data_IF_943339621983
#
_entry.id   IF_943339621983
#
_cell.length_a   1.000
_cell.length_b   1.000
_cell.length_c   1.000
_cell.angle_alpha   90.00
_cell.angle_beta   90.00
_cell.angle_gamma   90.00
#
_symmetry.space_group_name_H-M   'P 1'
#
loop_
_entity.id
_entity.type
_entity.pdbx_description
1 polymer ?
#
# COMPACT_ATOMS: atom_id res chain seq x y z
N UNK A 1 4.94 -0.13 -8.78
CA UNK A 1 4.43 -0.13 -7.42
C UNK A 1 4.48 -1.57 -6.92
N UNK A 2 5.55 -2.12 -6.68
CA UNK A 2 5.37 -3.35 -5.76
C UNK A 2 4.75 -4.06 -5.08
N UNK A 3 3.91 -2.89 -3.94
CA UNK A 3 3.20 -3.53 -2.98
C UNK A 3 2.26 -3.41 -3.56
N UNK A 4 0.61 -3.99 -2.72
CA UNK A 4 -0.72 -3.79 -2.29
C UNK A 4 -0.77 -4.28 -1.41
N UNK A 5 -2.19 -4.06 -0.65
CA UNK A 5 -2.88 -3.96 0.11
C UNK A 5 -3.64 -4.51 0.40
N UNK A 6 -4.64 -5.75 0.53
CA UNK A 6 -5.21 -6.22 0.86
C UNK A 6 -6.46 -6.44 1.71
N UNK A 7 -7.85 -6.09 2.04
CA UNK A 7 -8.52 -6.16 3.33
C UNK A 7 -9.48 -6.69 2.91
N UNK A 8 -9.98 -7.39 4.53
CA UNK A 8 -11.39 -8.06 3.36
C UNK A 8 -11.48 -9.34 4.84
N UNK A 9 -13.10 -10.04 5.17
CA UNK A 9 -13.54 -11.15 6.64
C UNK A 9 -13.57 -12.15 5.94
N UNK A 10 -12.53 -13.48 6.58
CA UNK A 10 -12.96 -13.97 6.35
C UNK A 10 -14.10 -15.10 6.50
N UNK A 11 -14.92 -14.73 7.32
CA UNK A 11 -16.25 -15.32 7.43
C UNK A 11 -17.30 -14.56 7.27
N UNK A 12 -18.95 -14.88 6.93
CA UNK A 12 -20.11 -14.03 6.66
C UNK A 12 -20.52 -13.64 7.74
N UNK A 13 -20.39 -12.71 8.37
CA UNK A 13 -21.49 -12.18 9.63
C UNK A 13 -22.41 -11.42 8.77
N UNK A 14 -23.32 -11.88 8.88
CA UNK A 14 -24.39 -11.91 8.39
C UNK A 14 -25.09 -10.66 8.03
N UNK A 15 -25.52 -10.58 6.28
CA UNK A 15 -25.76 -9.66 5.58
C UNK A 15 -26.31 -10.11 4.10
N UNK A 16 -27.07 -9.24 3.44
CA UNK A 16 -27.26 -9.57 1.58
C UNK A 16 -26.00 -9.86 1.09
N UNK A 17 -24.79 -9.34 1.06
CA UNK A 17 -23.95 -8.99 0.56
C UNK A 17 -22.66 -9.38 1.62
N UNK A 18 -22.17 -10.57 1.95
CA UNK A 18 -21.59 -10.81 3.42
C UNK A 18 -20.06 -10.40 3.01
N UNK A 19 -19.65 -10.47 1.83
CA UNK A 19 -17.71 -10.04 1.65
C UNK A 19 -17.85 -9.15 0.49
N UNK A 20 -16.31 -8.14 1.76
CA UNK A 20 -16.28 -7.13 0.80
C UNK A 20 -14.54 -6.92 0.81
N UNK A 21 -13.84 -7.37 -0.37
CA UNK A 21 -12.30 -7.02 -0.14
C UNK A 21 -11.92 -5.83 -0.82
N UNK A 22 -11.03 -4.77 -0.07
CA UNK A 22 -10.54 -3.52 -0.21
C UNK A 22 -8.99 -4.40 -0.64
N UNK A 23 -8.86 -3.43 -2.07
CA UNK A 23 -7.56 -3.82 -2.79
C UNK A 23 -6.79 -2.01 -3.07
N UNK A 24 -5.74 -1.63 -2.04
CA UNK A 24 -4.79 -0.60 -2.41
C UNK A 24 -3.96 -0.66 -3.16
N UNK A 25 -3.31 0.11 -3.87
CA UNK A 25 -2.33 0.40 -4.70
C UNK A 25 -2.94 -0.43 -6.39
N UNK A 26 -3.41 -0.80 -6.47
CA UNK A 26 -3.45 -1.40 -8.07
C UNK A 26 -3.00 -0.86 -8.99
N UNK A 27 -2.34 -1.14 -10.06
CA UNK A 27 -1.86 -0.48 -11.07
C UNK A 27 -3.36 -0.40 -12.71
N UNK A 28 -4.02 0.34 -13.04
CA UNK A 28 -4.42 0.48 -14.29
C UNK A 28 -4.57 -0.97 -15.14
N UNK A 29 -3.64 -1.67 -15.67
CA UNK A 29 -3.46 -2.57 -15.91
C UNK A 29 -3.76 -4.14 -15.37
N UNK A 30 -3.65 -4.24 -13.97
CA UNK A 30 -4.21 -5.35 -13.03
C UNK A 30 -5.38 -5.20 -13.13
N UNK A 31 -6.07 -3.49 -12.76
CA UNK A 31 -7.45 -3.62 -11.86
C UNK A 31 -8.39 -3.68 -13.36
N UNK A 32 -8.12 -3.65 -14.59
CA UNK A 32 -8.36 -4.25 -16.29
C UNK A 32 -8.97 -5.67 -15.85
N UNK A 33 -7.76 -6.25 -15.41
CA UNK A 33 -8.23 -7.65 -15.86
C UNK A 33 -8.47 -8.28 -14.64
N UNK A 34 -8.95 -7.03 -13.35
CA UNK A 34 -9.91 -7.56 -12.31
C UNK A 34 -11.51 -7.19 -12.72
N UNK A 35 -11.48 -6.56 -13.62
CA UNK A 35 -13.14 -6.19 -14.32
C UNK A 35 -14.08 -6.92 -14.38
N UNK A 36 -13.59 -8.56 -14.65
CA UNK A 36 -14.65 -9.42 -14.21
C UNK A 36 -15.28 -9.99 -12.85
N UNK A 37 -14.86 -9.32 -12.15
CA UNK A 37 -15.75 -9.35 -10.63
C UNK A 37 -16.32 -7.86 -10.38
N UNK A 38 -17.61 -8.44 -9.76
CA UNK A 38 -18.68 -7.43 -9.09
C UNK A 38 -17.30 -6.52 -8.63
N UNK A 39 -17.58 -5.03 -8.60
CA UNK A 39 -16.63 -3.88 -7.99
C UNK A 39 -18.29 -3.05 -7.20
N UNK A 40 -17.28 -2.62 -5.56
CA UNK A 40 -18.59 -1.68 -5.28
C UNK A 40 -17.55 -0.23 -5.55
N UNK A 41 -16.96 -0.35 -6.63
CA UNK A 41 -16.46 0.82 -6.73
C UNK A 41 -14.73 1.36 -5.68
N UNK A 42 -14.48 2.77 -6.00
CA UNK A 42 -13.37 3.30 -5.08
C UNK A 42 -14.30 3.75 -4.05
N UNK A 43 -13.83 3.56 -2.72
CA UNK A 43 -13.68 3.83 -1.49
C UNK A 43 -12.73 5.35 -1.09
N UNK A 44 -11.29 5.11 -2.03
CA UNK A 44 -10.70 6.32 -1.78
C UNK A 44 -10.25 6.23 -3.03
N UNK A 45 -9.12 7.02 -3.26
CA UNK A 45 -8.50 7.28 -4.33
C UNK A 45 -7.47 6.02 -4.78
N UNK A 46 -7.03 5.30 -4.10
CA UNK A 46 -6.20 4.39 -4.25
C UNK A 46 -6.97 3.30 -3.80
N UNK A 47 -7.73 2.46 -3.32
CA UNK A 47 -8.47 1.26 -2.92
C UNK A 47 -9.90 1.09 -3.42
N UNK A 48 -9.63 -0.39 -4.32
CA UNK A 48 -10.52 -0.68 -4.61
C UNK A 48 -12.04 -1.87 -3.84
N UNK A 49 -12.98 -1.58 -4.42
CA UNK A 49 -13.94 -2.36 -3.20
C UNK A 49 -14.47 -3.71 -4.73
N UNK A 50 -13.96 -5.20 -3.94
CA UNK A 50 -14.83 -5.96 -4.57
C UNK A 50 -15.78 -6.67 -3.46
N UNK A 51 -17.15 -7.09 -4.53
CA UNK A 51 -17.83 -8.05 -3.84
C UNK A 51 -17.45 -9.40 -3.64
N UNK A 52 -16.22 -9.76 -3.13
CA UNK A 52 -15.95 -11.32 -3.58
C UNK A 52 -15.20 -11.86 -2.34
N UNK A 53 -15.49 -13.12 -2.17
CA UNK A 53 -14.39 -13.59 -0.77
C UNK A 53 -13.19 -12.77 -0.79
N UNK A 54 -12.52 -13.12 0.40
CA UNK A 54 -11.02 -12.59 0.06
C UNK A 54 -10.26 -14.06 -0.56
N UNK A 55 -10.37 -15.01 -0.34
CA UNK A 55 -9.42 -16.10 -1.17
C UNK A 55 -9.13 -16.08 -2.83
N UNK A 56 -11.23 -15.39 -3.21
CA UNK A 56 -11.20 -16.01 -4.99
C UNK A 56 -10.30 -14.25 -5.28
N UNK A 57 -10.15 -13.33 -4.41
CA UNK A 57 -9.67 -12.13 -4.95
C UNK A 57 -7.88 -12.36 -4.59
N UNK A 58 -7.72 -12.75 -3.80
CA UNK A 58 -6.04 -13.03 -3.31
C UNK A 58 -5.31 -14.26 -4.65
N UNK A 59 -6.21 -15.52 -5.34
CA UNK A 59 -6.04 -16.13 -6.07
C UNK A 59 -5.61 -15.54 -7.12
N UNK A 60 -6.67 -14.62 -7.67
CA UNK A 60 -6.72 -13.50 -8.65
C UNK A 60 -5.56 -12.94 -8.93
N UNK A 61 -5.17 -12.44 -7.70
CA UNK A 61 -4.25 -11.44 -7.45
C UNK A 61 -2.66 -12.03 -7.77
N UNK A 62 -2.54 -13.30 -7.26
CA UNK A 62 -1.61 -14.75 -7.20
C UNK A 62 -1.33 -14.64 -9.03
N UNK A 63 -2.62 -15.07 -10.09
CA UNK A 63 -2.61 -14.87 -10.94
C UNK A 63 -1.65 -14.38 -11.97
N UNK A 64 -1.87 -12.82 -11.20
CA UNK A 64 -0.96 -11.76 -11.99
C UNK A 64 -0.24 -11.59 -11.43
N UNK A 65 0.51 -12.15 -10.73
CA UNK A 65 1.93 -12.56 -9.91
C UNK A 65 2.32 -11.80 -8.59
N UNK A 66 1.06 -11.14 -7.83
CA UNK A 66 1.45 -11.11 -6.72
C UNK A 66 1.30 -11.82 -5.90
N UNK A 67 2.44 -11.74 -5.04
CA UNK A 67 3.04 -13.16 -3.89
C UNK A 67 2.32 -12.39 -1.94
N UNK A 68 1.91 -12.96 -1.44
CA UNK A 68 1.69 -12.56 0.12
C UNK A 68 2.82 -12.30 0.89
N UNK A 69 3.32 -11.40 1.26
CA UNK A 69 4.35 -11.03 2.42
C UNK A 69 4.27 -11.11 3.66
N UNK A 70 3.12 -10.58 3.61
CA UNK A 70 2.72 -10.40 5.50
C UNK A 70 1.48 -10.57 5.43
N UNK A 71 0.29 -11.12 6.30
CA UNK A 71 -0.56 -10.73 6.68
C UNK A 71 -0.80 -10.53 8.46
N UNK A 72 -2.01 -10.03 8.44
CA UNK A 72 -2.13 -9.61 10.15
C UNK A 72 -3.98 -8.98 9.91
N UNK A 73 -4.33 -9.76 10.92
CA UNK A 73 -5.83 -9.44 11.64
C UNK A 73 -5.87 -8.37 12.63
N UNK A 74 -7.15 -7.41 12.34
CA UNK A 74 -7.09 -6.51 13.50
C UNK A 74 -9.01 -6.73 13.80
N UNK A 75 -8.71 -6.81 15.21
CA UNK A 75 -9.92 -6.51 16.00
C UNK A 75 -10.62 -5.62 15.81
N UNK A 76 -12.05 -5.63 15.05
CA UNK A 76 -12.57 -4.23 14.57
C UNK A 76 -13.21 -4.25 16.29
N UNK A 77 -14.35 -5.49 16.24
CA UNK A 77 -15.47 -5.98 17.02
C UNK A 77 -15.22 -6.95 18.08
N UNK A 78 -15.74 -7.37 19.13
CA UNK A 78 -15.68 -8.67 19.83
C UNK A 78 -16.44 -9.39 18.75
N UNK A 79 -16.87 -9.51 17.97
CA UNK A 79 -17.34 -10.68 16.48
C UNK A 79 -16.86 -10.54 15.13
N UNK A 80 -16.05 -9.07 14.70
CA UNK A 80 -15.91 -8.88 13.70
C UNK A 80 -14.10 -8.72 13.35
N UNK A 81 -13.62 -10.09 12.76
CA UNK A 81 -12.36 -9.78 12.20
C UNK A 81 -12.19 -9.58 10.74
N UNK A 82 -11.54 -8.58 10.79
CA UNK A 82 -11.08 -8.18 9.26
C UNK A 82 -9.17 -8.57 9.30
N UNK A 83 -9.11 -9.48 8.03
CA UNK A 83 -7.68 -9.52 7.93
C UNK A 83 -7.25 -8.79 6.80
N UNK A 84 -5.77 -8.93 6.77
CA UNK A 84 -4.78 -7.95 6.18
C UNK A 84 -3.91 -8.48 5.36
N UNK A 85 -3.67 -8.23 4.29
CA UNK A 85 -2.31 -9.27 3.40
C UNK A 85 -1.67 -8.01 2.93
N UNK A 86 -0.46 -7.78 2.54
CA UNK A 86 0.42 -7.07 1.77
C UNK A 86 1.24 -7.99 1.32
N UNK A 87 0.79 -8.12 -0.22
CA UNK A 87 1.37 -9.05 -1.50
C UNK A 87 2.33 -7.91 -1.80
N UNK A 88 3.12 -8.31 -2.72
CA UNK A 88 4.32 -7.51 -3.61
C UNK A 88 4.17 -8.50 -4.98
N UNK A 89 4.39 -7.93 -5.95
CA UNK A 89 4.45 -8.40 -7.86
C UNK A 89 6.31 -8.20 -7.48
N UNK A 90 6.91 -9.06 -8.46
CA UNK A 90 8.36 -9.04 -8.70
C UNK A 90 8.46 -7.27 -9.44
N UNK A 91 9.58 -6.59 -9.32
CA UNK A 91 9.49 -5.40 -10.26
C UNK A 91 11.07 -5.07 -10.32
N UNK A 92 11.07 -5.06 -11.59
CA UNK A 92 12.90 -4.86 -11.23
C UNK A 92 12.98 -3.21 -10.77
N UNK A 93 13.88 -3.66 -9.87
CA UNK A 93 14.79 -1.72 -8.73
C UNK A 93 14.79 -1.20 -9.75
N UNK A 94 14.62 0.39 -9.84
CA UNK A 94 14.74 1.07 -10.64
C UNK A 94 16.34 1.86 -10.36
N UNK A 95 17.11 0.97 -11.67
CA UNK A 95 18.37 1.99 -11.75
C UNK A 95 19.02 2.95 -10.54
N UNK A 96 19.98 3.22 -9.98
CA UNK A 96 20.16 4.85 -8.68
C UNK A 96 20.06 5.64 -9.92
N UNK A 97 19.02 6.45 -9.42
CA UNK A 97 19.39 7.55 -9.85
C UNK A 97 20.66 9.07 -10.10
N UNK A 98 21.82 8.33 -11.70
CA UNK A 98 22.62 9.18 -11.73
C UNK A 98 21.84 10.34 -12.10
N UNK A 99 21.82 11.34 -11.46
CA UNK A 99 21.11 12.77 -11.59
C UNK A 99 22.13 13.57 -12.54
N UNK A 100 21.02 13.53 -14.32
CA UNK A 100 21.47 13.87 -15.28
C UNK A 100 20.47 15.67 -14.62
N UNK A 101 21.12 16.61 -14.62
CA UNK A 101 20.45 18.07 -14.50
C UNK A 101 19.87 18.06 -16.09
N UNK A 102 18.55 17.89 -16.09
CA UNK A 102 17.55 18.35 -17.09
C UNK A 102 16.11 18.76 -16.62
N UNK A 103 16.31 19.78 -16.74
CA UNK A 103 15.17 20.98 -16.37
C UNK A 103 13.29 20.17 -16.68
N UNK A 104 13.96 19.74 -17.96
CA UNK A 104 12.13 18.98 -18.52
C UNK A 104 11.33 18.08 -18.13
N UNK A 105 11.65 17.20 -16.35
CA UNK A 105 10.84 16.38 -16.08
C UNK A 105 9.32 16.97 -15.79
N UNK A 106 8.48 16.94 -16.42
CA UNK A 106 7.11 17.04 -16.20
C UNK A 106 6.49 16.43 -15.21
N UNK A 107 7.02 17.10 -13.45
CA UNK A 107 6.78 16.99 -12.83
C UNK A 107 5.11 16.68 -12.84
N UNK A 108 4.30 15.56 -12.89
CA UNK A 108 2.97 15.42 -12.58
C UNK A 108 2.35 15.79 -11.36
N UNK A 109 1.90 16.87 -10.96
CA UNK A 109 1.45 17.09 -10.03
C UNK A 109 0.13 16.36 -9.46
N UNK A 110 0.98 15.32 -9.34
CA UNK A 110 -0.13 13.89 -8.30
C UNK A 110 -0.43 14.79 -7.37
N UNK A 111 -1.23 15.71 -6.85
CA UNK A 111 -1.98 16.35 -5.86
C UNK A 111 -2.95 15.11 -5.21
N UNK A 112 -1.92 14.57 -4.60
CA UNK A 112 -2.38 13.90 -3.20
C UNK A 112 -3.26 14.13 -2.35
N UNK A 113 -4.58 13.71 -2.66
CA UNK A 113 -5.90 14.15 -1.73
C UNK A 113 -5.70 13.92 -0.57
N UNK A 114 -6.32 14.58 0.45
CA UNK A 114 -6.25 14.27 2.03
C UNK A 114 -5.97 12.64 2.61
N UNK A 115 -4.81 12.23 2.58
CA UNK A 115 -4.11 11.12 2.81
C UNK A 115 -3.97 11.02 4.57
N UNK A 116 -4.49 9.75 4.89
CA UNK A 116 -4.01 9.35 6.55
C UNK A 116 -2.37 9.86 6.06
N UNK A 117 -2.46 9.89 8.07
CA UNK A 117 -0.92 10.63 8.62
C UNK A 117 0.14 9.23 8.50
N UNK A 118 1.08 9.03 8.26
CA UNK A 118 1.74 8.11 8.12
C UNK A 118 3.34 8.59 8.75
N UNK A 119 3.85 8.00 9.97
CA UNK A 119 4.66 8.09 10.49
C UNK A 119 6.09 6.87 9.81
N UNK A 120 7.05 7.74 9.49
CA UNK A 120 8.29 7.32 8.60
C UNK A 120 9.96 6.99 9.65
N UNK A 121 10.13 6.18 10.34
CA UNK A 121 11.12 6.05 11.15
C UNK A 121 12.92 5.38 10.68
N UNK A 122 13.94 5.94 11.07
CA UNK A 122 15.09 5.16 10.58
C UNK A 122 15.29 4.66 9.22
N UNK A 123 15.45 5.90 8.45
CA UNK A 123 15.73 6.25 7.40
C UNK A 123 17.22 7.30 7.68
N UNK A 124 18.06 6.93 6.45
CA UNK A 124 19.07 8.29 6.14
C UNK A 124 19.02 9.49 6.11
N UNK A 125 19.56 9.94 5.91
CA UNK A 125 19.17 11.56 5.62
C UNK A 125 19.36 12.01 4.29
N UNK A 126 19.46 11.43 3.48
CA UNK A 126 19.08 11.47 1.66
C UNK A 126 18.59 10.29 1.40
N UNK A 127 17.56 9.25 2.19
CA UNK A 127 16.69 8.50 1.77
C UNK A 127 15.58 9.41 2.25
N UNK A 128 15.60 10.24 3.09
CA UNK A 128 14.88 11.00 4.01
C UNK A 128 14.34 12.30 2.83
N UNK A 129 15.23 12.93 2.58
CA UNK A 129 15.32 14.12 1.69
C UNK A 129 14.84 13.56 0.10
N UNK A 130 14.97 12.15 0.00
CA UNK A 130 14.27 11.51 -1.92
C UNK A 130 13.01 11.25 -0.94
N UNK A 131 12.77 10.76 -0.44
CA UNK A 131 11.59 10.23 0.15
C UNK A 131 10.31 11.92 0.75
N UNK A 132 10.63 13.00 1.48
CA UNK A 132 9.77 14.42 1.45
C UNK A 132 10.13 14.81 0.03
N UNK A 133 11.20 14.90 -0.73
CA UNK A 133 10.66 15.38 -2.70
C UNK A 133 9.54 15.06 -3.10
N UNK A 134 8.93 13.55 -2.45
CA UNK A 134 8.21 12.70 -3.47
C UNK A 134 6.60 13.10 -2.62
N UNK A 135 7.06 13.43 -1.20
CA UNK A 135 5.84 13.60 -0.75
C UNK A 135 5.60 15.15 -0.42
N UNK A 136 5.11 16.07 -1.15
CA UNK A 136 5.22 17.41 -0.72
C UNK A 136 4.95 18.11 0.78
N UNK A 137 3.99 17.48 1.33
CA UNK A 137 3.21 17.53 2.54
C UNK A 137 3.33 16.84 3.57
N UNK A 138 4.33 17.51 4.14
CA UNK A 138 4.83 16.44 5.42
C UNK A 138 5.11 17.68 6.72
N UNK A 139 5.29 17.07 7.74
CA UNK A 139 6.12 18.12 8.87
C UNK A 139 6.81 16.64 9.81
N UNK A 140 7.78 17.75 10.31
CA UNK A 140 8.97 17.15 10.89
C UNK A 140 8.61 17.02 12.37
N UNK A 141 7.03 17.19 12.98
CA UNK A 141 6.39 17.19 14.41
C UNK A 141 6.95 15.74 15.29
N UNK A 142 7.92 14.85 14.67
CA UNK A 142 8.53 13.62 15.18
C UNK A 142 9.91 13.12 15.27
N UNK A 143 10.19 12.98 16.42
CA UNK A 143 11.72 12.85 16.73
C UNK A 143 12.00 11.06 16.29
N UNK A 144 13.35 11.83 15.57
CA UNK A 144 13.72 10.35 14.66
C UNK A 144 12.71 9.97 13.67
N UNK A 145 11.83 10.46 13.01
CA UNK A 145 11.42 10.53 11.93
C UNK A 145 10.22 11.55 11.19
N UNK A 146 9.76 10.92 10.28
CA UNK A 146 8.88 12.19 9.47
C UNK A 146 7.31 11.92 9.36
N UNK A 147 6.32 12.81 9.63
CA UNK A 147 5.31 12.37 9.38
C UNK A 147 4.80 12.78 7.69
N UNK A 148 3.98 12.26 7.29
CA UNK A 148 4.07 12.50 5.60
C UNK A 148 2.39 12.26 5.45
N UNK A 149 1.58 13.29 5.00
CA UNK A 149 0.13 13.28 4.87
C UNK A 149 0.13 12.73 3.40
N UNK A 150 -0.18 11.15 3.32
CA UNK A 150 -0.40 10.57 1.83
C UNK A 150 -0.94 9.03 2.60
N UNK A 151 -1.40 8.70 1.09
CA UNK A 151 -1.76 7.24 1.47
C UNK A 151 -1.22 6.18 1.71
N UNK A 152 -0.97 5.01 3.36
CA UNK A 152 0.00 3.86 3.53
C UNK A 152 0.35 3.65 2.13
N UNK A 153 -0.08 2.72 1.31
CA UNK A 153 0.22 2.26 0.33
C UNK A 153 1.09 3.03 -0.25
N UNK A 154 0.89 4.33 -0.77
CA UNK A 154 2.29 4.83 -1.59
C UNK A 154 3.33 5.38 -0.69
N UNK A 155 3.43 5.63 0.38
CA UNK A 155 4.42 5.46 1.10
C UNK A 155 5.21 4.03 1.34
N UNK A 156 4.38 3.25 1.62
CA UNK A 156 5.45 2.17 1.74
C UNK A 156 6.21 1.58 0.24
N UNK A 157 5.28 1.52 -1.11
CA UNK A 157 5.96 1.65 -2.32
C UNK A 157 6.90 2.54 -2.63
N UNK A 158 6.77 3.81 -2.22
CA UNK A 158 7.84 4.45 -1.93
C UNK A 158 9.53 3.96 -1.25
N UNK A 159 9.06 3.93 -0.30
CA UNK A 159 10.25 2.69 0.33
C UNK A 159 10.58 1.65 -0.41
N UNK A 160 9.65 0.75 -0.79
CA UNK A 160 10.29 -0.08 -1.80
C UNK A 160 10.98 0.27 -3.26
N UNK A 161 10.46 1.37 -3.49
CA UNK A 161 11.69 1.85 -4.49
C UNK A 161 13.22 2.61 -3.94
N UNK A 162 13.31 2.77 -2.73
CA UNK A 162 14.43 3.10 -1.73
C UNK A 162 15.27 1.50 -1.65
N UNK A 163 14.56 -0.05 -2.01
CA UNK A 163 15.20 -1.12 -1.48
C UNK A 163 14.74 -1.48 -0.65
N UNK A 164 13.79 -0.77 -0.04
CA UNK A 164 13.46 -1.57 1.53
C UNK A 164 12.28 -2.51 1.09
N UNK A 165 12.32 -3.86 1.77
CA UNK A 165 11.19 -4.99 1.75
C UNK A 165 10.57 -4.96 3.19
N UNK A 166 9.01 -5.08 2.69
CA UNK A 166 8.10 -5.41 3.79
C UNK A 166 8.93 -7.11 4.25
N UNK A 167 8.94 -7.24 5.32
CA UNK A 167 9.40 -8.48 6.63
C UNK A 167 8.03 -8.94 7.43
N UNK A 168 7.64 -7.19 7.79
CA UNK A 168 6.44 -7.69 8.70
C UNK A 168 5.14 -6.65 8.74
N UNK A 169 4.18 -7.47 8.86
CA UNK A 169 2.73 -6.17 8.64
C UNK A 169 2.58 -6.66 9.87
N UNK A 170 1.86 -5.64 11.07
CA UNK A 170 0.64 -6.03 12.38
C UNK A 170 0.49 -4.65 12.71
N UNK A 171 -0.78 -5.07 13.21
CA UNK A 171 -1.50 -3.62 13.90
C UNK A 171 -3.16 -4.25 14.23
N UNK A 172 -3.62 -3.06 15.09
CA UNK A 172 -5.11 -3.60 15.51
C UNK A 172 -5.71 -1.92 15.38
N UNK A 173 -5.53 -1.34 15.74
CA UNK A 173 -5.93 0.36 15.24
C UNK A 173 -4.69 0.92 14.37
N UNK A 174 -3.51 0.90 14.77
CA UNK A 174 -2.41 1.37 13.93
C UNK A 174 -2.04 0.51 13.11
N UNK A 175 -1.65 0.40 11.65
CA UNK A 175 -0.47 -0.56 11.35
C UNK A 175 0.39 -0.78 10.85
N UNK A 176 1.47 -1.02 11.42
CA UNK A 176 2.81 -1.07 11.36
C UNK A 176 3.47 -1.95 10.10
N UNK A 177 4.42 -1.59 9.19
CA UNK A 177 5.19 -2.25 8.30
C UNK A 177 6.69 -2.28 9.20
N UNK A 178 6.79 -3.19 9.55
CA UNK A 178 8.52 -3.08 9.44
C UNK A 178 8.89 -3.59 7.90
N UNK A 179 10.07 -2.90 7.97
CA UNK A 179 10.55 -2.46 6.32
C UNK A 179 12.61 -3.30 6.62
N UNK A 180 12.88 -4.11 5.45
CA UNK A 180 14.40 -3.60 5.95
C UNK A 180 14.79 -4.19 4.40
N UNK A 181 16.23 -3.39 4.35
CA UNK A 181 16.77 -2.79 3.09
C UNK A 181 17.85 -4.00 2.76
N UNK A 182 17.65 -5.07 1.70
CA UNK A 182 18.86 -5.56 1.12
C UNK A 182 20.00 -4.87 0.92
N UNK A 183 21.22 -5.18 1.54
CA UNK A 183 22.06 -4.95 1.10
C UNK A 183 22.79 -6.05 0.99
#
# INVERSE_FOLDING_TARGET
MPYILVRGNLAAYGQRYPWRVLVSGLKAADIEQLNRFASGGYCDDCTIVYMQHPCVILTALEVLGYKVVASSSTSVKQDYNEYMWTMRKEFSEPEPIVSPTNPDAHIRDNKISAGEEVAVFGLSDDEMKALVKKFSDYRKEVINGVLLKAPPIAVVNALGQLGYRVVATTGEAEVIWTMQRDL
#
